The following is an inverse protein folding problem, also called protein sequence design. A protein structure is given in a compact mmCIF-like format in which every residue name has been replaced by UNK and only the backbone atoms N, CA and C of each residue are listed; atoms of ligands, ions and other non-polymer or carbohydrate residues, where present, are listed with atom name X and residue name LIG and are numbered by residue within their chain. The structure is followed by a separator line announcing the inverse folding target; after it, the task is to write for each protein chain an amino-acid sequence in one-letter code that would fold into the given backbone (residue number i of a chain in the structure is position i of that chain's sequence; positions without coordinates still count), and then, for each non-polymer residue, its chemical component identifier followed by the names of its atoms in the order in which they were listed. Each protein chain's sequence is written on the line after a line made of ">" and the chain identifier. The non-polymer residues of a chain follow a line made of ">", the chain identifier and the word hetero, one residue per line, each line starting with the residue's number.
data_IF_248026338299
#
_entry.id   IF_248026338299
#
_cell.length_a   1.000
_cell.length_b   1.000
_cell.length_c   1.000
_cell.angle_alpha   90.00
_cell.angle_beta   90.00
_cell.angle_gamma   90.00
#
_symmetry.space_group_name_H-M   'P 1'
#
loop_
_entity.id
_entity.type
_entity.pdbx_description
1 polymer ?
#
# COMPACT_ATOMS: atom_id res chain seq x y z
N UNK A 1 -48.00 -6.47 5.36
CA UNK A 1 -46.49 -6.05 4.41
C UNK A 1 -45.82 -4.85 3.98
N UNK A 2 -46.57 -3.61 4.89
CA UNK A 2 -46.20 -2.10 4.79
C UNK A 2 -44.76 -2.18 5.84
N UNK A 3 -45.30 -2.50 7.42
CA UNK A 3 -44.56 -3.20 8.25
C UNK A 3 -42.89 -3.43 8.19
N UNK A 4 -43.02 -4.76 7.71
CA UNK A 4 -41.86 -5.57 7.17
C UNK A 4 -41.07 -4.93 6.21
N UNK A 5 -41.54 -3.91 5.17
CA UNK A 5 -40.14 -3.14 4.48
C UNK A 5 -39.75 -2.21 4.68
N UNK A 6 -40.59 -1.65 5.88
CA UNK A 6 -39.68 -0.31 6.87
C UNK A 6 -38.57 -0.19 6.89
N UNK A 7 -37.66 -1.12 7.49
CA UNK A 7 -36.10 -1.40 7.16
C UNK A 7 -35.50 -0.89 5.93
N UNK A 8 -36.12 -1.48 4.85
CA UNK A 8 -35.71 -1.58 3.73
C UNK A 8 -35.80 -0.19 3.08
N UNK A 9 -37.14 0.48 3.41
CA UNK A 9 -37.30 1.48 2.94
C UNK A 9 -36.06 2.62 3.75
N UNK A 10 -35.95 2.57 5.13
CA UNK A 10 -34.61 3.13 5.66
C UNK A 10 -33.20 3.22 5.16
N UNK A 11 -32.90 2.11 4.83
CA UNK A 11 -31.54 1.50 4.88
C UNK A 11 -31.51 2.42 3.29
N UNK A 12 -32.23 2.31 2.43
CA UNK A 12 -32.88 3.13 0.93
C UNK A 12 -31.99 4.65 1.08
N UNK A 13 -33.19 5.00 1.51
CA UNK A 13 -33.53 6.39 1.92
C UNK A 13 -31.95 6.95 2.70
N UNK A 14 -31.55 6.49 3.55
CA UNK A 14 -30.19 6.77 4.53
C UNK A 14 -29.58 6.78 3.82
N UNK A 15 -29.33 5.60 2.51
CA UNK A 15 -28.06 5.61 1.24
C UNK A 15 -28.05 6.95 0.50
N UNK A 16 -29.46 6.90 -0.09
CA UNK A 16 -29.58 7.86 -1.01
C UNK A 16 -29.26 9.54 -0.73
N UNK A 17 -30.02 9.73 0.96
CA UNK A 17 -29.32 10.81 1.72
C UNK A 17 -27.89 10.84 2.12
N UNK A 18 -27.24 10.09 2.09
CA UNK A 18 -25.89 10.11 2.59
C UNK A 18 -24.80 10.18 1.05
N UNK A 19 -25.38 9.87 0.27
CA UNK A 19 -24.89 9.51 -0.96
C UNK A 19 -24.86 11.57 -1.43
N UNK A 20 -25.94 12.24 -1.81
CA UNK A 20 -26.09 13.21 -1.92
C UNK A 20 -25.61 13.98 -1.03
N UNK A 21 -25.42 14.09 0.10
CA UNK A 21 -25.09 14.53 1.39
C UNK A 21 -23.51 14.47 0.73
N UNK A 22 -23.04 13.86 0.85
CA UNK A 22 -21.30 13.59 0.50
C UNK A 22 -21.17 14.57 -0.68
N UNK A 23 -21.78 14.13 -2.04
CA UNK A 23 -21.72 14.93 -3.02
C UNK A 23 -21.59 16.22 -2.70
N UNK A 24 -22.28 16.40 -2.08
CA UNK A 24 -22.61 18.44 -1.60
C UNK A 24 -21.04 18.58 -1.00
N UNK A 25 -21.05 17.88 0.82
CA UNK A 25 -19.52 18.23 1.14
C UNK A 25 -17.94 17.87 0.35
N UNK A 26 -17.88 16.77 -0.55
CA UNK A 26 -17.07 16.15 -1.02
C UNK A 26 -15.94 15.79 -0.61
N UNK A 27 -15.60 14.66 -0.25
CA UNK A 27 -14.55 13.86 0.64
C UNK A 27 -14.16 13.87 1.81
N UNK A 28 -15.52 15.11 2.67
CA UNK A 28 -15.61 14.74 4.30
C UNK A 28 -16.35 13.47 4.22
N UNK A 29 -17.47 13.01 3.60
CA UNK A 29 -18.24 12.27 4.15
C UNK A 29 -17.42 10.42 3.46
N UNK A 30 -16.85 10.81 2.82
CA UNK A 30 -15.25 9.96 1.84
C UNK A 30 -16.43 9.58 0.98
N UNK A 31 -16.06 8.79 0.18
CA UNK A 31 -16.85 8.44 -1.49
C UNK A 31 -17.59 8.32 -1.65
N UNK A 32 -18.52 9.05 -2.36
CA UNK A 32 -19.92 9.13 -2.31
C UNK A 32 -20.82 7.66 -2.91
N UNK A 33 -19.93 7.62 -3.66
CA UNK A 33 -20.49 5.48 -4.67
C UNK A 33 -20.64 5.13 -3.51
N UNK A 34 -19.94 4.52 -2.62
CA UNK A 34 -19.65 3.48 -1.64
C UNK A 34 -21.48 3.46 -0.89
N UNK A 35 -21.72 4.97 -0.40
CA UNK A 35 -23.01 4.36 0.30
C UNK A 35 -23.88 4.10 -0.67
N UNK A 36 -24.46 4.03 -1.97
CA UNK A 36 -24.89 3.18 -2.52
C UNK A 36 -24.38 1.84 -3.16
N UNK A 37 -23.32 1.68 -3.34
CA UNK A 37 -22.62 0.61 -3.76
C UNK A 37 -22.65 -0.85 -2.68
N UNK A 38 -22.77 -0.65 -1.60
CA UNK A 38 -22.73 -1.23 -0.42
C UNK A 38 -24.81 -1.56 -0.08
N UNK A 39 -25.36 -1.00 -0.13
CA UNK A 39 -26.73 -0.87 0.05
C UNK A 39 -26.99 -1.36 -0.90
N UNK A 40 -27.07 -1.49 -1.94
CA UNK A 40 -27.52 -2.24 -3.43
C UNK A 40 -27.11 -3.40 -3.10
N UNK A 41 -26.08 -4.08 -2.93
CA UNK A 41 -25.15 -5.38 -2.85
C UNK A 41 -26.51 -5.91 -1.55
N UNK A 42 -26.87 -5.24 -0.49
CA UNK A 42 -27.25 -5.71 0.35
C UNK A 42 -28.94 -6.20 -0.17
N UNK A 43 -29.20 -5.22 -0.71
CA UNK A 43 -31.09 -4.82 -1.63
C UNK A 43 -30.22 -6.57 -2.33
N UNK A 44 -29.87 -6.40 -3.26
CA UNK A 44 -29.43 -8.12 -3.97
C UNK A 44 -29.51 -9.15 -3.23
N UNK A 45 -28.76 -9.66 -2.19
CA UNK A 45 -28.68 -10.91 -1.19
C UNK A 45 -30.05 -10.84 -0.46
N UNK A 46 -30.82 -9.57 -0.12
CA UNK A 46 -32.44 -9.88 0.47
C UNK A 46 -33.41 -9.94 -0.45
N UNK A 47 -33.37 -9.48 -1.68
CA UNK A 47 -34.17 -9.46 -2.89
C UNK A 47 -34.14 -11.18 -3.22
N UNK A 48 -32.85 -11.77 -3.34
CA UNK A 48 -32.86 -12.85 -3.65
C UNK A 48 -33.52 -14.04 -2.55
N UNK A 49 -33.21 -13.96 -1.89
CA UNK A 49 -33.25 -14.67 -0.69
C UNK A 49 -35.68 -14.53 -0.26
N UNK A 50 -35.62 -13.59 -0.45
CA UNK A 50 -37.07 -13.10 -0.52
C UNK A 50 -38.12 -13.80 -2.05
N UNK A 51 -37.09 -13.86 -2.99
CA UNK A 51 -37.26 -14.08 -3.95
C UNK A 51 -37.73 -16.21 -4.07
N UNK A 52 -36.72 -16.70 -3.07
CA UNK A 52 -36.28 -17.70 -3.14
C UNK A 52 -37.61 -18.34 -2.60
N UNK A 53 -37.83 -17.93 -1.25
CA UNK A 53 -38.91 -18.19 -0.16
C UNK A 53 -39.90 -18.07 -0.65
N UNK A 54 -40.24 -17.25 -1.43
CA UNK A 54 -41.43 -16.83 -2.32
C UNK A 54 -41.93 -18.12 -3.33
N UNK A 55 -40.84 -18.20 -4.00
CA UNK A 55 -40.64 -19.66 -5.15
C UNK A 55 -40.99 -20.95 -4.00
N UNK A 56 -40.55 -20.94 -3.37
CA UNK A 56 -40.88 -22.20 -2.24
C UNK A 56 -42.02 -22.76 -1.66
N UNK A 57 -42.39 -21.10 -1.39
CA UNK A 57 -44.13 -20.91 -1.34
C UNK A 57 -45.63 -21.79 -2.19
N UNK A 58 -45.01 -20.68 -3.40
CA UNK A 58 -45.98 -21.11 -4.51
C UNK A 58 -46.09 -22.77 -4.78
N UNK A 59 -45.06 -23.50 -4.94
CA UNK A 59 -44.91 -24.83 -5.10
C UNK A 59 -43.81 -25.51 -4.30
N UNK A 60 -44.44 -26.34 -3.54
CA UNK A 60 -43.50 -27.24 -2.71
C UNK A 60 -42.67 -28.30 -3.33
N UNK A 61 -41.39 -27.35 -3.57
CA UNK A 61 -40.41 -27.70 -3.88
C UNK A 61 -39.37 -29.45 -2.95
N UNK A 62 -39.08 -30.18 -3.27
CA UNK A 62 -38.66 -31.35 -2.32
C UNK A 62 -37.47 -30.66 -2.18
N UNK A 63 -37.13 -30.72 -0.58
CA UNK A 63 -36.12 -29.80 0.39
C UNK A 63 -34.66 -30.09 -0.17
N UNK A 64 -34.59 -30.75 -0.83
CA UNK A 64 -33.50 -31.12 -1.60
C UNK A 64 -32.72 -29.59 -2.79
N UNK A 65 -33.44 -29.50 -3.72
CA UNK A 65 -33.83 -28.36 -4.18
C UNK A 65 -33.31 -26.58 -4.28
N UNK A 66 -33.46 -26.12 -3.03
CA UNK A 66 -33.29 -24.93 -2.72
C UNK A 66 -31.81 -24.91 -1.95
N UNK A 67 -31.66 -26.26 -1.43
CA UNK A 67 -30.16 -26.53 -0.70
C UNK A 67 -29.50 -26.30 -1.79
N UNK A 68 -29.84 -27.46 -2.83
CA UNK A 68 -28.68 -27.80 -4.08
C UNK A 68 -28.80 -25.91 -4.54
N UNK A 69 -29.99 -25.24 -5.18
CA UNK A 69 -29.39 -23.58 -5.57
C UNK A 69 -28.78 -22.58 -5.08
N UNK A 70 -28.75 -23.00 -3.33
CA UNK A 70 -28.21 -21.64 -2.77
C UNK A 70 -26.76 -22.62 -2.87
N UNK A 71 -26.39 -23.66 -3.13
CA UNK A 71 -25.08 -23.97 -3.17
C UNK A 71 -24.47 -24.13 -4.71
N UNK A 72 -25.27 -24.45 -5.47
CA UNK A 72 -24.76 -23.46 -6.74
C UNK A 72 -24.38 -22.32 -6.80
N UNK A 73 -25.23 -21.64 -6.43
CA UNK A 73 -24.76 -19.83 -6.32
C UNK A 73 -23.69 -19.76 -5.78
N UNK A 74 -23.40 -20.02 -3.82
CA UNK A 74 -21.97 -20.17 -3.49
C UNK A 74 -20.79 -20.43 -4.71
N UNK A 75 -20.83 -21.94 -5.14
CA UNK A 75 -19.42 -22.17 -5.93
C UNK A 75 -19.88 -21.56 -6.92
N UNK A 76 -20.84 -21.04 -8.18
CA UNK A 76 -20.41 -20.16 -8.86
C UNK A 76 -20.13 -18.29 -8.32
N UNK A 77 -20.62 -18.00 -7.20
CA UNK A 77 -20.14 -16.78 -6.39
C UNK A 77 -18.28 -16.83 -6.22
N UNK A 78 -18.01 -18.01 -6.25
CA UNK A 78 -16.59 -18.63 -5.39
C UNK A 78 -15.63 -18.38 -6.78
N UNK A 79 -15.92 -18.94 -8.03
CA UNK A 79 -15.68 -19.44 -8.86
C UNK A 79 -15.72 -17.89 -9.45
N UNK A 80 -16.34 -16.85 -9.37
CA UNK A 80 -16.24 -15.70 -10.37
C UNK A 80 -15.66 -14.90 -9.86
N UNK A 81 -15.43 -15.01 -8.07
CA UNK A 81 -14.64 -13.99 -7.02
C UNK A 81 -13.08 -14.84 -7.14
N UNK A 82 -12.83 -15.65 -7.16
CA UNK A 82 -11.94 -16.22 -7.84
C UNK A 82 -10.61 -15.50 -8.78
N UNK A 83 -9.32 -14.78 -7.95
CA UNK A 83 -8.35 -13.66 -8.29
C UNK A 83 -9.23 -12.09 -8.71
N UNK A 84 -10.27 -12.04 -8.18
CA UNK A 84 -11.03 -11.08 -7.92
C UNK A 84 -10.97 -10.36 -6.74
N UNK A 85 -10.48 -8.93 -7.00
CA UNK A 85 -10.44 -8.08 -5.97
C UNK A 85 -9.68 -8.52 -4.66
N UNK A 86 -9.24 -9.93 -4.44
CA UNK A 86 -8.60 -10.45 -3.84
C UNK A 86 -6.50 -10.26 -4.35
N UNK A 87 -5.82 -9.55 -3.51
CA UNK A 87 -4.77 -9.40 -4.09
C UNK A 87 -3.59 -10.05 -3.46
N UNK A 88 -3.05 -11.37 -4.22
CA UNK A 88 -1.89 -12.66 -3.44
C UNK A 88 -0.84 -11.64 -3.14
N UNK A 89 -0.45 -11.76 -1.55
CA UNK A 89 0.83 -11.22 -1.34
C UNK A 89 1.86 -12.29 -0.47
N UNK A 90 1.47 -13.29 -1.13
CA UNK A 90 2.30 -14.68 -0.73
C UNK A 90 3.56 -14.42 -1.27
N UNK A 91 3.90 -13.72 -2.16
CA UNK A 91 5.35 -13.36 -2.76
C UNK A 91 6.17 -12.29 -1.75
N UNK A 92 5.51 -11.70 -0.89
CA UNK A 92 6.12 -11.06 0.56
C UNK A 92 5.97 -11.44 1.79
N UNK A 93 5.21 -12.76 1.74
CA UNK A 93 5.56 -13.41 3.41
C UNK A 93 6.82 -13.75 3.56
N UNK A 94 7.76 -14.31 2.76
CA UNK A 94 9.16 -14.18 3.63
C UNK A 94 10.07 -12.88 4.24
N UNK A 95 9.55 -11.47 3.70
CA UNK A 95 9.52 -10.24 3.90
C UNK A 95 8.82 -9.68 5.26
N UNK A 96 7.67 -10.15 5.36
CA UNK A 96 6.42 -9.75 6.33
C UNK A 96 6.81 -10.50 7.61
N UNK A 97 7.50 -12.08 7.44
CA UNK A 97 7.58 -12.83 8.46
C UNK A 97 8.92 -12.47 9.04
N UNK A 98 9.89 -12.00 8.30
CA UNK A 98 11.35 -11.26 8.94
C UNK A 98 11.05 -9.87 9.60
N UNK A 99 10.05 -9.13 9.14
CA UNK A 99 9.76 -8.00 9.71
C UNK A 99 9.17 -7.79 10.68
N UNK A 100 8.09 -9.17 10.99
CA UNK A 100 7.61 -9.32 12.38
C UNK A 100 8.29 -9.47 13.41
N UNK A 101 9.84 -9.70 13.39
CA UNK A 101 10.60 -10.57 14.30
C UNK A 101 11.22 -9.10 14.89
N UNK A 102 11.30 -8.47 14.27
CA UNK A 102 11.68 -6.76 14.83
C UNK A 102 11.42 -6.12 15.97
N UNK A 103 11.99 -5.02 16.31
CA UNK A 103 10.79 -4.33 17.98
C UNK A 103 9.86 -3.89 17.50
N UNK A 104 8.90 -3.79 18.66
CA UNK A 104 7.48 -3.61 18.03
C UNK A 104 7.25 -1.62 17.22
N UNK A 105 8.24 -0.86 18.59
CA UNK A 105 8.36 0.18 18.29
C UNK A 105 9.26 1.07 17.48
N UNK A 106 10.07 -0.13 16.40
CA UNK A 106 10.86 0.36 15.17
C UNK A 106 10.07 0.87 14.20
N UNK A 107 10.28 2.02 13.73
CA UNK A 107 10.21 2.85 12.67
C UNK A 107 10.82 2.09 11.21
N UNK A 108 9.79 1.61 10.16
CA UNK A 108 9.87 1.33 8.74
C UNK A 108 9.91 2.49 7.87
N UNK A 109 10.58 2.61 6.96
CA UNK A 109 10.50 3.61 5.93
C UNK A 109 10.63 2.77 4.71
N UNK A 110 10.63 3.05 3.69
CA UNK A 110 11.06 2.71 2.56
C UNK A 110 9.70 2.61 1.21
N UNK A 111 9.60 2.34 -0.28
CA UNK A 111 8.81 2.74 -1.32
C UNK A 111 7.21 2.47 -0.43
N UNK A 112 6.25 3.90 -0.52
CA UNK A 112 4.98 3.35 -0.10
C UNK A 112 4.07 2.60 -0.29
N UNK A 113 4.19 2.05 -1.53
CA UNK A 113 3.40 0.98 -2.25
C UNK A 113 4.09 -0.14 -1.06
N UNK A 114 5.00 -0.82 -1.16
CA UNK A 114 5.60 -1.92 -0.38
C UNK A 114 5.21 -1.54 1.60
N UNK A 115 4.89 -0.72 1.48
CA UNK A 115 4.61 -0.21 2.91
C UNK A 115 3.67 -0.44 3.41
N UNK A 116 2.42 -0.08 2.42
CA UNK A 116 0.61 -0.62 3.06
C UNK A 116 0.80 -1.67 3.65
N UNK A 117 1.08 -2.92 3.45
CA UNK A 117 0.82 -3.87 3.86
C UNK A 117 1.16 -4.49 5.03
N UNK A 118 2.53 -3.63 5.68
CA UNK A 118 3.66 -3.94 6.95
C UNK A 118 2.71 -3.82 8.07
N UNK A 119 2.29 -2.76 8.20
CA UNK A 119 1.43 -2.56 9.65
C UNK A 119 0.46 -3.90 9.37
N UNK A 120 -0.45 -4.64 8.45
CA UNK A 120 -1.13 -5.73 8.42
C UNK A 120 -0.36 -7.02 9.01
N UNK A 121 0.63 -7.32 7.77
CA UNK A 121 1.10 -8.50 8.17
C UNK A 121 2.26 -8.66 9.20
N UNK A 122 3.45 -7.63 9.07
CA UNK A 122 4.19 -7.30 10.25
C UNK A 122 3.94 -6.83 11.65
N UNK A 123 3.04 -5.90 11.56
CA UNK A 123 2.53 -4.72 12.45
C UNK A 123 3.49 -4.10 12.97
N UNK A 124 3.91 -3.39 12.37
CA UNK A 124 5.52 -2.37 12.63
C UNK A 124 4.41 -1.21 12.36
N UNK A 125 4.87 -0.01 12.60
CA UNK A 125 4.72 1.08 12.28
C UNK A 125 5.50 1.20 11.17
N UNK A 126 5.14 2.41 10.16
CA UNK A 126 5.42 2.85 8.75
C UNK A 126 5.49 4.29 8.78
N UNK A 127 6.33 4.95 8.14
CA UNK A 127 6.45 6.58 8.25
C UNK A 127 5.95 6.88 7.32
N UNK A 128 5.48 6.49 6.07
CA UNK A 128 4.36 6.67 5.46
C UNK A 128 3.78 5.14 4.16
N UNK A 129 2.47 5.14 3.60
CA UNK A 129 2.20 4.56 2.82
C UNK A 129 1.23 4.83 1.98
N UNK A 130 1.26 4.50 0.79
CA UNK A 130 0.63 4.63 -0.66
C UNK A 130 -1.34 4.89 -0.56
N UNK A 131 -2.08 3.63 0.63
CA UNK A 131 -3.61 3.75 0.45
C UNK A 131 -3.63 4.76 1.85
N UNK A 132 -2.57 5.60 2.36
CA UNK A 132 -3.20 6.56 3.71
C UNK A 132 -2.30 8.01 2.30
N UNK A 133 -2.15 7.80 1.54
CA UNK A 133 -1.64 9.09 0.50
C UNK A 133 -2.75 9.63 -0.20
N UNK A 134 -3.39 9.97 0.51
CA UNK A 134 -4.45 10.72 0.06
C UNK A 134 -4.46 12.44 0.17
N UNK A 135 -4.42 13.22 -1.21
CA UNK A 135 -4.23 14.36 -0.99
C UNK A 135 -5.57 15.01 -0.72
N UNK A 136 -6.72 14.65 -0.42
CA UNK A 136 -7.98 15.79 -0.15
C UNK A 136 -7.68 15.48 1.33
N UNK A 137 -7.23 14.57 2.54
CA UNK A 137 -6.89 15.04 3.71
C UNK A 137 -6.13 16.03 4.06
N UNK A 138 -6.27 17.43 3.36
CA UNK A 138 -5.35 18.66 3.62
C UNK A 138 -4.67 18.40 4.88
N UNK A 139 -4.89 18.66 6.27
CA UNK A 139 -4.19 18.60 6.97
C UNK A 139 -3.26 17.11 7.52
N UNK A 140 -3.67 16.07 7.36
CA UNK A 140 -2.88 14.85 7.23
C UNK A 140 -2.01 15.41 6.13
N UNK A 141 -1.80 15.68 4.66
CA UNK A 141 -1.63 16.15 4.23
C UNK A 141 -0.20 16.56 3.79
N UNK A 142 -0.48 17.73 4.41
CA UNK A 142 0.77 18.80 4.68
C UNK A 142 1.84 18.27 5.39
N UNK A 143 1.92 16.94 6.11
CA UNK A 143 2.30 16.07 6.98
C UNK A 143 2.70 15.37 6.28
N UNK A 144 2.18 14.42 5.46
CA UNK A 144 2.23 13.23 4.98
C UNK A 144 3.49 13.64 3.67
N UNK A 145 2.98 14.73 2.74
CA UNK A 145 3.71 14.78 1.84
C UNK A 145 5.66 15.17 1.90
N UNK A 146 5.63 16.05 2.84
CA UNK A 146 6.96 16.19 3.21
C UNK A 146 7.67 14.93 3.46
N UNK A 147 6.80 14.09 3.86
CA UNK A 147 7.85 12.98 4.29
C UNK A 147 7.90 11.81 3.06
N UNK A 148 6.86 12.03 2.34
CA UNK A 148 6.93 11.16 1.15
C UNK A 148 8.16 12.26 0.40
N UNK A 149 8.39 13.63 -0.07
CA UNK A 149 9.54 14.14 -0.68
C UNK A 149 10.83 13.29 -0.30
N UNK A 150 10.87 13.53 1.82
CA UNK A 150 12.13 13.18 1.86
C UNK A 150 12.14 11.26 1.98
N UNK A 151 11.16 11.10 1.95
CA UNK A 151 11.56 9.16 1.54
C UNK A 151 11.74 9.39 -0.14
N UNK A 152 11.69 9.69 -1.07
CA UNK A 152 11.90 9.44 -2.20
C UNK A 152 13.43 10.27 -2.63
N UNK A 153 13.21 11.22 -2.40
CA UNK A 153 14.93 12.04 -1.82
C UNK A 153 16.00 11.37 -1.23
N UNK A 154 15.76 10.82 0.03
CA UNK A 154 16.87 9.38 0.36
C UNK A 154 16.44 7.79 -0.55
N UNK A 155 15.50 7.56 -1.11
CA UNK A 155 15.41 6.33 -1.10
C UNK A 155 16.17 6.23 -2.59
N UNK A 156 16.30 7.44 -3.29
CA UNK A 156 17.29 7.48 -4.81
C UNK A 156 18.28 7.93 -4.76
N UNK A 157 18.94 8.56 -3.70
CA UNK A 157 20.44 8.89 -3.25
C UNK A 157 21.25 8.69 -4.06
N UNK A 158 22.16 9.34 -4.67
CA UNK A 158 23.32 9.06 -5.11
C UNK A 158 24.79 9.39 -3.75
N UNK A 159 24.22 10.24 -2.41
CA UNK A 159 25.14 10.58 -1.57
C UNK A 159 24.18 9.54 0.05
N UNK A 160 25.00 8.52 0.42
CA UNK A 160 25.29 7.96 1.80
C UNK A 160 24.72 8.84 2.97
N UNK A 161 25.34 10.19 2.94
CA UNK A 161 24.48 10.99 3.63
C UNK A 161 22.91 11.70 3.87
N UNK A 162 22.87 11.62 2.72
CA UNK A 162 21.20 12.24 2.48
C UNK A 162 20.30 10.71 3.25
N UNK A 163 20.67 9.46 3.06
CA UNK A 163 20.11 8.38 3.44
C UNK A 163 20.21 8.58 5.01
N UNK A 164 21.35 8.83 5.29
CA UNK A 164 21.80 8.71 7.08
C UNK A 164 20.83 9.83 7.73
N UNK A 165 20.64 10.87 6.83
CA UNK A 165 20.36 12.14 7.67
C UNK A 165 19.29 12.08 7.74
N UNK A 166 18.29 11.47 6.54
CA UNK A 166 16.95 11.27 6.62
C UNK A 166 16.22 10.24 7.40
N UNK A 167 17.45 9.06 7.74
CA UNK A 167 16.73 8.38 9.03
C UNK A 167 17.22 8.75 10.38
N UNK A 168 18.09 9.72 10.61
CA UNK A 168 18.19 10.73 12.02
C UNK A 168 17.03 11.16 11.89
N UNK A 169 16.95 12.34 11.41
CA UNK A 169 15.53 13.02 11.07
C UNK A 169 14.23 12.28 11.51
N UNK A 170 14.02 11.37 11.09
CA UNK A 170 12.57 10.28 10.76
C UNK A 170 12.66 9.29 12.12
N UNK A 171 13.97 9.10 12.63
CA UNK A 171 14.34 8.29 13.56
C UNK A 171 13.87 6.93 13.16
N UNK A 172 14.13 6.48 11.82
CA UNK A 172 13.80 5.55 10.96
C UNK A 172 14.79 4.23 11.12
N UNK A 173 14.09 3.58 11.89
CA UNK A 173 14.84 1.64 12.78
C UNK A 173 15.72 1.03 11.12
N UNK A 174 14.10 0.69 10.10
CA UNK A 174 14.78 -0.09 9.26
C UNK A 174 14.08 0.28 8.10
N UNK A 175 15.33 0.20 6.53
CA UNK A 175 14.84 0.94 5.60
C UNK A 175 14.76 -0.23 4.43
N UNK A 176 13.52 -0.61 4.08
CA UNK A 176 12.99 -1.53 3.18
C UNK A 176 13.50 -1.34 1.69
N UNK A 177 14.30 -2.29 1.32
CA UNK A 177 14.30 -1.81 -0.34
C UNK A 177 14.10 -2.97 -1.25
N UNK A 178 13.63 -2.31 -2.07
CA UNK A 178 13.13 -3.50 -3.43
C UNK A 178 14.15 -2.97 -4.35
N UNK A 179 14.74 -3.90 -5.07
CA UNK A 179 16.13 -3.87 -5.73
C UNK A 179 15.22 -3.18 -7.43
N UNK A 180 13.67 -4.05 -7.59
CA UNK A 180 12.96 -3.30 -8.64
C UNK A 180 12.67 -2.08 -9.10
N UNK A 181 12.39 -1.22 -7.94
CA UNK A 181 12.17 -0.05 -7.49
C UNK A 181 13.23 0.98 -8.24
N UNK A 182 14.41 0.52 -8.55
CA UNK A 182 15.57 1.26 -9.37
C UNK A 182 15.80 0.63 -11.05
N UNK A 183 15.15 -0.80 -11.29
CA UNK A 183 14.61 -1.06 -12.80
C UNK A 183 14.83 0.55 -13.58
N UNK A 184 15.15 0.52 -14.94
CA UNK A 184 15.08 1.44 -16.18
C UNK A 184 13.63 1.70 -16.45
N UNK A 185 12.98 0.38 -16.66
CA UNK A 185 11.33 -0.08 -17.02
C UNK A 185 10.11 0.86 -15.89
N UNK A 186 11.11 0.60 -14.31
CA UNK A 186 10.23 1.11 -13.30
C UNK A 186 10.16 2.54 -13.35
N UNK A 187 11.18 2.98 -13.25
CA UNK A 187 11.29 4.55 -13.26
C UNK A 187 11.36 5.91 -14.31
N UNK A 188 11.21 4.70 -15.67
CA UNK A 188 10.21 5.32 -16.73
C UNK A 188 9.04 5.39 -16.40
N UNK A 189 8.19 4.63 -15.80
CA UNK A 189 7.18 4.42 -15.78
C UNK A 189 5.64 3.95 -16.88
N UNK A 190 5.30 3.27 -16.22
CA UNK A 190 4.33 3.12 -17.15
C UNK A 190 2.71 4.28 -16.54
N UNK A 191 2.12 5.01 -17.36
CA UNK A 191 1.46 5.99 -17.36
C UNK A 191 0.55 5.84 -16.58
N UNK A 192 0.52 6.33 -15.53
CA UNK A 192 -0.66 6.56 -14.26
C UNK A 192 -2.19 6.46 -14.96
N UNK A 193 -3.07 6.12 -14.37
CA UNK A 193 -4.21 6.12 -15.13
C UNK A 193 -4.46 7.52 -15.54
N UNK A 194 -4.60 7.65 -16.37
CA UNK A 194 -4.63 9.18 -17.37
C UNK A 194 -6.18 8.32 -17.91
N UNK A 195 -7.38 9.21 -17.76
CA UNK A 195 -8.68 8.59 -18.06
C UNK A 195 -8.37 8.41 -19.67
N UNK A 196 -7.25 8.22 -20.36
CA UNK A 196 -7.15 8.17 -21.97
C UNK A 196 -6.04 7.78 -22.37
N UNK A 197 -5.23 6.83 -21.01
CA UNK A 197 -4.20 5.97 -21.57
C UNK A 197 -4.43 4.52 -21.99
N UNK A 198 -4.77 3.64 -22.90
CA UNK A 198 -4.32 2.27 -22.07
C UNK A 198 -3.03 1.58 -21.39
N UNK A 199 -3.71 1.15 -20.74
CA UNK A 199 -2.86 0.37 -19.51
C UNK A 199 -2.15 -0.71 -20.40
N UNK A 200 -0.84 -0.30 -19.78
CA UNK A 200 0.29 -1.66 -20.60
C UNK A 200 0.16 -2.63 -20.42
N UNK A 201 0.29 -3.91 -21.47
CA UNK A 201 -0.15 -5.00 -21.52
C UNK A 201 0.10 -5.86 -20.22
N UNK A 202 -0.45 -6.45 -19.59
CA UNK A 202 -0.29 -7.10 -18.37
C UNK A 202 0.03 -8.46 -18.63
N UNK A 203 1.21 -8.79 -18.64
CA UNK A 203 1.80 -9.85 -18.88
C UNK A 203 2.73 -10.30 -17.87
N UNK A 204 2.29 -11.46 -17.08
CA UNK A 204 2.70 -11.81 -15.52
C UNK A 204 1.90 -11.88 -14.85
N UNK A 205 2.18 -13.17 -13.54
CA UNK A 205 1.55 -13.83 -12.72
C UNK A 205 1.53 -11.83 -11.76
N UNK A 206 0.27 -11.32 -11.01
CA UNK A 206 0.53 -9.72 -10.28
C UNK A 206 1.05 -9.92 -9.40
N UNK A 207 1.85 -9.60 -9.32
CA UNK A 207 2.92 -9.04 -8.23
C UNK A 207 2.13 -8.05 -7.55
N UNK A 208 1.72 -8.10 -6.13
CA UNK A 208 0.40 -7.59 -5.24
C UNK A 208 0.66 -6.27 -5.45
N UNK A 209 2.52 -5.33 -5.44
CA UNK A 209 2.57 -4.31 -5.41
C UNK A 209 2.60 -3.99 -6.89
N UNK A 210 2.11 -2.57 -6.92
CA UNK A 210 1.78 -1.63 -8.00
C UNK A 210 3.29 -0.99 -8.47
N UNK A 211 4.08 -1.75 -8.97
CA UNK A 211 4.78 -2.11 -9.67
C UNK A 211 5.33 -1.30 -11.11
N UNK A 212 4.00 -0.77 -11.72
CA UNK A 212 3.41 -0.24 -12.78
C UNK A 212 4.48 1.14 -13.08
N UNK A 213 4.38 1.90 -12.03
CA UNK A 213 5.11 3.20 -11.84
C UNK A 213 5.84 3.68 -10.46
N UNK A 214 6.63 4.20 -10.04
CA UNK A 214 7.21 4.89 -9.22
C UNK A 214 6.57 5.48 -8.14
N UNK A 215 5.36 6.10 -8.48
CA UNK A 215 3.97 6.75 -8.02
C UNK A 215 3.11 7.66 -8.62
N UNK A 216 2.46 8.29 -7.72
CA UNK A 216 1.21 9.00 -8.46
C UNK A 216 2.03 10.46 -8.52
N UNK A 217 1.40 11.13 -9.32
CA UNK A 217 1.68 12.50 -9.22
C UNK A 217 1.22 13.68 -8.09
N UNK A 218 2.33 14.26 -7.93
CA UNK A 218 3.61 15.25 -8.62
C UNK A 218 4.45 14.10 -8.42
N UNK A 219 4.79 13.47 -8.02
CA UNK A 219 5.96 12.60 -7.12
C UNK A 219 6.60 11.75 -7.91
N UNK A 220 5.59 11.37 -9.25
CA UNK A 220 6.24 10.87 -10.45
C UNK A 220 7.29 11.95 -11.37
N UNK A 221 6.98 12.68 -11.16
CA UNK A 221 8.12 13.84 -11.92
C UNK A 221 9.45 14.07 -11.34
N UNK A 222 8.97 14.41 -9.43
CA UNK A 222 9.68 14.82 -8.23
C UNK A 222 11.18 13.55 -8.72
N UNK A 223 10.32 11.77 -8.97
CA UNK A 223 11.19 10.89 -9.16
C UNK A 223 11.81 11.04 -10.16
N UNK A 224 11.68 11.18 -11.39
CA UNK A 224 12.10 11.26 -12.51
C UNK A 224 13.39 12.35 -12.70
N UNK A 225 13.49 13.36 -12.21
CA UNK A 225 14.21 14.40 -11.54
C UNK A 225 15.31 13.84 -10.77
N UNK A 226 15.22 13.45 -9.90
CA UNK A 226 15.69 12.41 -8.74
C UNK A 226 16.70 11.82 -10.02
N UNK A 227 16.40 11.02 -10.33
CA UNK A 227 17.08 9.69 -10.90
C UNK A 227 17.69 10.13 -12.52
N UNK A 228 16.96 11.08 -13.15
CA UNK A 228 17.65 11.68 -14.02
C UNK A 228 19.46 11.85 -14.25
N UNK A 229 19.87 10.66 -15.05
CA UNK A 229 21.02 10.89 -14.88
C UNK A 229 21.84 10.30 -13.74
N UNK A 230 21.05 10.05 -12.82
CA UNK A 230 21.77 9.52 -11.76
C UNK A 230 22.32 8.12 -11.13
N UNK A 231 22.82 7.69 -11.36
CA UNK A 231 24.05 6.13 -11.38
C UNK A 231 25.03 6.22 -10.53
N UNK A 232 25.71 5.62 -9.44
CA UNK A 232 24.99 4.69 -8.74
C UNK A 232 23.89 4.75 -7.70
N UNK A 233 22.97 4.61 -7.48
CA UNK A 233 22.24 4.51 -6.31
C UNK A 233 22.55 3.59 -4.65
N UNK A 234 23.06 4.66 -3.72
CA UNK A 234 23.65 4.35 -2.79
C UNK A 234 23.03 2.90 -1.90
N UNK A 235 21.52 3.19 -2.29
CA UNK A 235 20.75 1.80 -1.30
C UNK A 235 21.18 0.40 -1.90
N UNK A 236 21.57 0.84 -2.91
CA UNK A 236 21.99 -0.86 -3.37
C UNK A 236 23.37 -1.46 -3.34
N UNK A 237 23.93 -0.39 -2.68
CA UNK A 237 25.35 -0.77 -2.30
C UNK A 237 25.77 -1.37 -1.15
N UNK A 238 25.89 -2.59 -0.58
CA UNK A 238 26.29 -3.76 0.35
C UNK A 238 27.48 -3.01 1.72
N UNK A 239 28.69 -2.55 0.74
CA UNK A 239 29.65 -1.88 1.08
C UNK A 239 28.99 -0.73 2.04
N UNK A 240 28.20 0.33 2.11
CA UNK A 240 27.97 1.28 2.68
C UNK A 240 26.73 1.43 3.57
N UNK A 241 25.52 0.65 3.37
CA UNK A 241 24.79 -0.34 3.92
C UNK A 241 24.53 -1.74 4.39
N UNK A 242 24.79 -2.25 4.69
CA UNK A 242 25.04 -4.13 5.44
C UNK A 242 23.26 -4.34 5.39
N UNK A 243 23.04 -4.87 4.83
CA UNK A 243 21.13 -5.70 4.49
C UNK A 243 21.44 -7.03 4.92
N UNK A 244 19.96 -7.26 5.53
CA UNK A 244 19.56 -8.58 5.36
C UNK A 244 18.96 -8.32 4.21
N UNK A 245 19.48 -9.62 3.53
CA UNK A 245 18.94 -10.04 2.12
C UNK A 245 17.75 -10.94 2.33
N UNK A 246 16.27 -10.42 2.19
CA UNK A 246 15.14 -11.45 2.45
C UNK A 246 14.89 -12.45 1.38
N UNK A 247 15.26 -12.30 0.20
CA UNK A 247 15.23 -12.15 -1.34
C UNK A 247 16.10 -12.21 -2.55
N UNK A 248 15.97 -12.13 -3.60
CA UNK A 248 16.65 -12.16 -4.76
C UNK A 248 16.41 -10.07 -5.07
N UNK A 249 15.48 -10.17 -4.71
CA UNK A 249 14.68 -8.51 -4.85
C UNK A 249 15.12 -7.16 -3.61
N UNK A 250 14.69 -7.87 -2.54
CA UNK A 250 14.61 -7.39 -1.07
C UNK A 250 15.47 -6.89 -0.14
N UNK A 251 15.98 -6.07 0.48
CA UNK A 251 16.72 -5.93 0.99
C UNK A 251 16.13 -5.34 2.37
N UNK A 252 16.54 -5.72 3.43
CA UNK A 252 16.23 -4.90 4.98
C UNK A 252 17.50 -4.35 5.80
N UNK A 253 17.65 -3.21 5.39
CA UNK A 253 18.82 -2.26 5.94
C UNK A 253 18.64 -1.61 7.64
N UNK A 254 19.94 -2.50 8.26
CA UNK A 254 19.70 -1.85 9.75
C UNK A 254 19.80 -0.64 9.76
N UNK A 255 19.32 0.37 10.05
CA UNK A 255 19.71 2.10 10.36
C UNK A 255 19.97 2.76 11.81
N UNK A 256 19.96 1.48 12.17
CA UNK A 256 19.98 1.90 14.05
C UNK A 256 21.33 2.70 14.56
N UNK A 257 21.85 1.96 13.92
CA UNK A 257 23.53 2.51 14.16
C UNK A 257 24.05 3.84 13.76
N UNK A 258 23.20 4.41 12.47
CA UNK A 258 22.96 5.49 12.33
C UNK A 258 21.85 6.55 13.42
N UNK A 259 21.43 6.13 13.83
CA UNK A 259 20.39 6.71 15.08
C UNK A 259 21.37 7.51 15.98
N UNK A 260 22.54 6.69 16.56
CA UNK A 260 23.05 6.86 17.28
C UNK A 260 24.34 7.51 17.68
N UNK A 261 24.67 8.14 16.17
CA UNK A 261 25.20 9.08 15.90
C UNK A 261 26.62 8.86 15.98
N UNK A 262 26.98 7.11 16.41
CA UNK A 262 27.91 6.40 16.46
C UNK A 262 27.89 5.56 15.39
N UNK A 263 27.66 6.21 14.09
CA UNK A 263 28.43 4.88 12.81
C UNK A 263 29.73 3.89 12.90
N UNK A 264 29.85 3.01 12.80
CA UNK A 264 31.26 2.40 12.73
C UNK A 264 32.27 3.30 11.76
N UNK A 265 32.32 4.09 10.70
CA UNK A 265 32.77 4.87 10.49
C UNK A 265 33.35 5.74 10.71
N UNK A 266 32.84 6.72 12.28
CA UNK A 266 33.55 7.66 12.86
C UNK A 266 34.38 7.48 13.62
N UNK A 267 35.09 6.32 14.07
CA UNK A 267 36.47 6.21 14.22
C UNK A 267 37.62 5.86 13.56
N UNK A 268 37.16 6.47 11.85
CA UNK A 268 38.40 6.05 11.08
C UNK A 268 38.94 7.36 10.65
N UNK A 269 37.52 8.99 10.84
CA UNK A 269 38.42 9.60 10.70
C UNK A 269 38.79 10.63 12.19
N UNK A 270 38.32 10.36 13.02
CA UNK A 270 38.94 10.32 14.47
C UNK A 270 40.62 10.04 14.84
N UNK A 271 41.07 8.91 14.03
CA UNK A 271 41.97 8.54 14.25
C UNK A 271 43.37 8.93 13.69
N UNK A 272 42.72 10.27 12.42
CA UNK A 272 43.76 10.48 11.29
C UNK A 272 44.16 11.72 12.22
N UNK A 273 43.21 12.54 12.52
CA UNK A 273 43.18 14.08 13.76
C UNK A 273 43.89 14.31 14.45
N UNK A 274 44.23 12.82 15.42
CA UNK A 274 44.86 12.42 16.47
C UNK A 274 46.29 12.59 16.03
N UNK A 275 46.58 11.96 14.99
CA UNK A 275 47.82 11.43 14.83
C UNK A 275 48.39 12.82 14.15
N UNK A 276 47.89 14.00 13.23
CA UNK A 276 48.72 15.15 13.18
C UNK A 276 48.54 16.08 14.04
N UNK A 277 48.32 16.33 15.56
CA UNK A 277 48.50 16.92 16.46
C UNK A 277 49.60 17.24 17.33
N UNK A 278 50.68 15.69 17.57
CA UNK A 278 51.41 15.62 18.09
C UNK A 278 52.48 15.20 17.69
N UNK A 279 53.26 16.22 16.45
CA UNK A 279 54.71 16.35 16.05
C UNK A 279 55.00 17.28 15.59
#
# INVERSE_FOLDING_TARGET
>A
LKSRLQPFWYLLLSSYLLYFLARIILLKLFIPDRYLVYTLNLCYCLGLALCLEAATRVRPWPRWLPVAAVALIVVLGCLRLQNVGLKDFSGYRPLFTALARTPKSALFAGHPNLMDNLPTFAQRPVLASYELAHPWSKGYWQRLRLRLEDVFKAYYATDPQVVRDFCRKYQVSFLVVDQRHFTPEFLAGGRFLAPFNPPLQKEGKRTAERVDCPFFAPFDAEIRSLVQGRQPFVLLRQDLFPAIIVNEDQRVLDMRACLQGNGPFSSLTKRKINESITD
#
